data_IF_730016611237
#
_entry.id   IF_730016611237
#
_cell.length_a   1.000
_cell.length_b   1.000
_cell.length_c   1.000
_cell.angle_alpha   90.00
_cell.angle_beta   90.00
_cell.angle_gamma   90.00
#
_symmetry.space_group_name_H-M   'P 1'
#
loop_
_entity.id
_entity.type
_entity.pdbx_description
1 polymer ?
#
# COMPACT_ATOMS: atom_id res chain seq x y z
N UNK A 1 6.54 -30.78 -47.32
CA UNK A 1 6.49 -30.43 -46.51
C UNK A 1 7.52 -29.80 -45.96
N UNK A 2 7.58 -28.51 -45.10
CA UNK A 2 8.58 -27.69 -44.53
C UNK A 2 8.88 -28.03 -43.63
N UNK A 3 10.27 -28.64 -43.45
CA UNK A 3 10.76 -28.70 -41.77
C UNK A 3 11.12 -27.44 -41.05
N UNK A 4 10.22 -27.45 -39.91
CA UNK A 4 10.80 -26.30 -39.30
C UNK A 4 11.89 -26.60 -38.49
N UNK A 5 12.96 -25.28 -38.53
CA UNK A 5 14.17 -25.66 -37.97
C UNK A 5 13.94 -25.51 -36.24
N UNK A 6 14.73 -26.69 -35.36
CA UNK A 6 14.63 -26.83 -33.88
C UNK A 6 14.66 -25.42 -33.38
N UNK A 7 15.91 -24.63 -33.31
CA UNK A 7 15.83 -22.96 -33.24
C UNK A 7 15.20 -22.23 -33.51
N UNK A 8 13.97 -22.01 -34.60
CA UNK A 8 13.19 -21.28 -34.39
C UNK A 8 11.66 -21.36 -33.55
N UNK A 9 11.50 -22.80 -32.90
CA UNK A 9 10.42 -23.30 -31.98
C UNK A 9 10.91 -22.84 -30.47
N UNK A 10 12.04 -22.67 -29.91
CA UNK A 10 12.60 -22.19 -29.08
C UNK A 10 12.64 -20.57 -28.50
N UNK A 11 12.34 -20.04 -30.05
CA UNK A 11 12.69 -18.76 -29.60
C UNK A 11 11.42 -18.10 -29.60
N UNK A 12 10.53 -18.79 -30.33
CA UNK A 12 8.37 -18.35 -29.59
C UNK A 12 8.01 -18.87 -28.76
N UNK A 13 8.93 -19.40 -27.93
CA UNK A 13 8.53 -19.97 -26.47
C UNK A 13 8.96 -19.11 -25.52
N UNK A 14 9.78 -18.15 -25.81
CA UNK A 14 10.68 -17.04 -25.03
C UNK A 14 9.59 -15.92 -24.85
N UNK A 15 9.07 -15.30 -25.71
CA UNK A 15 7.92 -14.04 -26.00
C UNK A 15 6.55 -14.10 -24.91
N UNK A 16 6.16 -15.62 -24.56
CA UNK A 16 4.82 -15.73 -23.96
C UNK A 16 4.75 -15.36 -22.67
N UNK A 17 5.94 -15.31 -21.83
CA UNK A 17 6.10 -15.12 -20.30
C UNK A 17 6.42 -13.36 -20.03
N UNK A 18 6.11 -12.48 -20.91
CA UNK A 18 5.66 -10.80 -19.84
C UNK A 18 4.51 -10.56 -19.47
N UNK A 19 4.05 -11.21 -18.58
CA UNK A 19 2.86 -10.93 -17.86
C UNK A 19 3.43 -9.57 -17.06
N UNK A 20 3.37 -8.65 -17.17
CA UNK A 20 4.02 -7.51 -16.90
C UNK A 20 2.65 -7.13 -16.18
N UNK A 21 3.36 -7.39 -14.48
CA UNK A 21 2.23 -7.03 -13.66
C UNK A 21 2.25 -5.52 -13.80
N UNK A 22 1.17 -5.05 -13.91
CA UNK A 22 0.87 -3.42 -14.27
C UNK A 22 0.09 -3.61 -12.83
N UNK A 23 1.52 -2.18 -12.15
CA UNK A 23 1.24 -1.79 -10.94
C UNK A 23 -0.03 -1.14 -10.71
N UNK A 24 -0.77 -1.98 -10.04
CA UNK A 24 -2.31 -1.44 -9.38
C UNK A 24 -2.70 -0.28 -7.99
N UNK A 25 -3.44 0.14 -8.26
CA UNK A 25 -3.88 1.01 -7.45
C UNK A 25 -4.93 0.61 -6.49
N UNK A 26 -4.28 0.47 -4.68
CA UNK A 26 -4.99 -0.06 -3.96
C UNK A 26 -5.67 1.12 -3.53
N UNK A 27 -6.98 1.06 -3.50
CA UNK A 27 -7.60 2.08 -2.22
C UNK A 27 -7.54 2.34 -0.59
N UNK A 28 -7.03 2.91 0.31
CA UNK A 28 -6.51 2.36 1.80
C UNK A 28 -7.36 2.74 2.56
N UNK A 29 -8.74 1.31 3.07
CA UNK A 29 -9.70 1.81 3.77
C UNK A 29 -11.16 1.73 3.65
N UNK A 30 -12.15 2.56 3.74
CA UNK A 30 -13.48 1.88 3.74
C UNK A 30 -14.05 3.44 3.32
N UNK A 31 -14.78 2.98 2.27
CA UNK A 31 -16.33 3.95 1.99
C UNK A 31 -15.54 4.96 0.66
N UNK A 32 -16.28 5.88 0.07
CA UNK A 32 -15.86 6.13 -1.37
C UNK A 32 -15.42 7.57 -1.73
N UNK A 33 -15.87 8.45 -0.46
CA UNK A 33 -15.32 10.11 -0.48
C UNK A 33 -13.96 10.09 0.62
N UNK A 34 -14.44 9.48 1.91
CA UNK A 34 -12.76 9.75 2.86
C UNK A 34 -12.37 8.35 3.07
N UNK A 35 -12.04 7.35 2.38
CA UNK A 35 -11.51 5.67 2.29
C UNK A 35 -10.72 5.80 3.75
N UNK A 36 -9.41 6.87 4.04
CA UNK A 36 -8.02 7.30 4.60
C UNK A 36 -9.47 7.50 5.87
N UNK A 37 -9.64 7.16 6.90
CA UNK A 37 -10.53 7.76 7.83
C UNK A 37 -10.54 6.75 9.18
N UNK A 38 -11.40 6.98 10.21
CA UNK A 38 -11.48 6.35 11.61
C UNK A 38 -11.65 4.96 11.84
N UNK A 39 -11.34 4.26 12.04
CA UNK A 39 -11.95 1.99 11.95
C UNK A 39 -11.23 1.85 10.90
N UNK A 40 -10.64 2.62 9.85
CA UNK A 40 -9.36 1.32 8.85
C UNK A 40 -8.83 0.40 9.82
N UNK A 41 -8.37 0.43 10.87
CA UNK A 41 -7.75 -0.77 11.42
C UNK A 41 -8.80 -1.94 11.48
N UNK A 42 -9.72 -2.09 10.59
CA UNK A 42 -11.02 -3.38 11.07
C UNK A 42 -10.75 -3.35 9.20
N UNK A 43 -10.53 -2.35 8.35
CA UNK A 43 -10.31 -3.04 7.03
C UNK A 43 -9.52 -4.06 6.62
N UNK A 44 -9.94 -5.04 5.76
CA UNK A 44 -8.94 -6.17 5.32
C UNK A 44 -8.48 -5.78 4.13
N UNK A 45 -7.24 -5.44 3.69
CA UNK A 45 -6.63 -5.11 2.58
C UNK A 45 -6.81 -6.41 1.69
N UNK A 46 -6.77 -6.15 0.20
CA UNK A 46 -6.61 -6.92 -0.78
C UNK A 46 -5.63 -7.66 -0.47
N UNK A 47 -4.69 -8.32 -1.39
CA UNK A 47 -3.17 -8.77 -1.48
C UNK A 47 -2.91 -7.89 -2.52
N UNK A 48 -1.45 -6.94 -1.52
CA UNK A 48 -0.33 -5.98 -2.19
C UNK A 48 0.77 -6.40 -3.21
N UNK A 49 1.29 -6.46 -3.82
CA UNK A 49 2.94 -6.52 -4.11
C UNK A 49 3.83 -5.71 -4.45
N UNK A 50 4.78 -6.15 -4.71
CA UNK A 50 5.88 -4.72 -4.78
C UNK A 50 5.38 -4.27 -6.29
N UNK A 51 5.89 -2.89 -6.04
CA UNK A 51 5.24 -1.71 -7.24
C UNK A 51 3.96 -1.45 -7.35
N UNK A 52 2.95 -1.68 -6.99
CA UNK A 52 1.15 -1.26 -6.36
C UNK A 52 1.77 -0.10 -5.97
N UNK A 53 0.30 0.78 -6.16
CA UNK A 53 0.08 1.87 -5.09
C UNK A 53 -0.62 2.20 -3.90
N UNK A 54 -0.46 2.32 -3.06
CA UNK A 54 -1.36 2.60 -1.85
C UNK A 54 -1.82 3.97 -1.95
N UNK A 55 -3.23 4.27 -2.57
CA UNK A 55 -3.49 5.67 -2.50
C UNK A 55 -4.80 6.02 -1.04
N UNK A 56 -4.44 6.57 -0.37
CA UNK A 56 -4.63 7.42 0.83
C UNK A 56 -5.24 8.39 0.21
N UNK A 57 -6.78 8.84 0.69
CA UNK A 57 -7.82 9.88 -0.01
C UNK A 57 -8.32 10.10 1.26
N UNK A 58 -8.67 11.33 1.67
CA UNK A 58 -9.59 11.77 2.83
C UNK A 58 -10.20 13.24 2.51
N UNK A 59 -11.80 13.92 2.76
CA UNK A 59 -12.01 15.08 2.66
C UNK A 59 -12.51 15.37 4.56
N UNK A 60 -12.93 16.62 4.65
CA UNK A 60 -13.62 17.30 5.27
C UNK A 60 -12.64 17.03 7.43
N UNK A 61 -11.73 16.34 6.58
CA UNK A 61 -11.22 16.61 8.35
C UNK A 61 -9.87 16.16 8.46
N UNK A 62 -9.00 16.39 9.59
CA UNK A 62 -7.55 16.92 9.45
C UNK A 62 -6.90 15.54 9.29
N UNK A 63 -6.08 15.21 8.37
CA UNK A 63 -5.26 13.88 8.45
C UNK A 63 -4.42 14.07 8.12
N UNK A 64 -3.16 13.42 8.19
CA UNK A 64 -1.89 12.70 7.96
C UNK A 64 -1.65 11.00 7.45
N UNK A 65 -0.68 10.99 6.69
CA UNK A 65 -0.39 9.73 6.64
C UNK A 65 0.95 9.36 7.01
N UNK A 66 1.38 8.80 8.73
CA UNK A 66 2.72 7.96 8.29
C UNK A 66 3.10 6.86 8.16
N UNK A 67 4.45 6.76 7.81
CA UNK A 67 4.61 4.97 8.14
C UNK A 67 5.54 4.71 9.27
N UNK A 68 4.85 4.02 9.72
CA UNK A 68 5.20 3.25 11.42
C UNK A 68 6.60 2.58 10.89
N UNK A 69 7.38 2.78 11.94
CA UNK A 69 9.28 1.64 11.93
C UNK A 69 8.42 -0.07 11.69
N UNK A 70 7.37 -0.70 12.62
CA UNK A 70 7.69 -1.65 13.06
C UNK A 70 5.54 -2.26 13.72
N UNK A 71 5.59 -3.56 14.13
CA UNK A 71 4.47 -3.53 15.07
C UNK A 71 4.16 -3.18 16.07
N UNK A 72 4.93 -2.90 17.25
CA UNK A 72 4.78 -2.39 18.36
C UNK A 72 4.50 -0.74 18.39
N UNK A 73 5.29 0.04 17.20
CA UNK A 73 5.27 1.02 16.91
C UNK A 73 3.62 1.17 16.60
N UNK A 74 2.73 0.71 15.56
CA UNK A 74 2.01 0.63 15.30
C UNK A 74 0.55 0.09 16.97
N UNK A 75 0.90 -0.78 17.54
CA UNK A 75 0.32 -1.38 18.61
C UNK A 75 -0.23 0.16 19.30
N UNK A 76 1.34 0.96 19.71
CA UNK A 76 1.09 2.05 21.04
C UNK A 76 0.99 2.86 20.38
N UNK A 77 0.65 3.12 18.77
CA UNK A 77 0.77 4.79 18.30
C UNK A 77 1.87 5.71 18.43
N UNK A 78 2.88 5.01 18.39
CA UNK A 78 4.32 5.73 18.60
C UNK A 78 5.25 6.18 17.29
N UNK A 79 5.34 7.54 17.01
CA UNK A 79 5.65 7.81 15.39
C UNK A 79 7.50 8.22 15.12
N UNK A 80 7.83 7.66 16.61
CA UNK A 80 9.33 7.71 16.92
C UNK A 80 9.41 6.89 15.80
N UNK A 81 11.33 7.35 15.22
CA UNK A 81 11.43 6.53 13.85
C UNK A 81 10.78 6.20 12.82
N UNK A 82 9.24 6.55 12.64
CA UNK A 82 8.67 6.78 11.87
C UNK A 82 9.04 7.62 11.10
N UNK A 83 8.18 7.85 9.58
CA UNK A 83 8.76 8.45 8.32
C UNK A 83 7.01 9.27 8.28
N UNK A 84 6.75 10.73 8.48
CA UNK A 84 5.99 11.87 8.19
C UNK A 84 6.25 11.68 6.87
N UNK A 85 4.98 11.47 5.76
CA UNK A 85 4.76 11.19 4.75
C UNK A 85 3.80 12.39 3.97
N UNK A 86 2.90 12.99 4.76
CA UNK A 86 2.48 14.16 4.73
C UNK A 86 1.85 14.91 5.50
N UNK A 87 2.07 16.23 5.50
CA UNK A 87 1.66 17.18 6.29
C UNK A 87 0.09 17.42 7.21
N UNK A 88 -0.63 17.24 8.01
CA UNK A 88 -1.85 17.53 8.29
C UNK A 88 -3.01 18.37 7.56
N UNK A 89 -3.61 17.58 6.90
CA UNK A 89 -4.35 18.69 5.53
C UNK A 89 -5.63 18.24 5.79
N UNK A 90 -7.09 18.99 5.74
CA UNK A 90 -8.40 18.72 5.68
C UNK A 90 -8.92 17.32 4.63
N UNK A 91 -8.49 17.88 3.65
CA UNK A 91 -8.90 17.43 2.40
C UNK A 91 -7.34 16.82 1.83
N UNK A 92 -6.98 15.93 1.02
CA UNK A 92 -6.25 15.35 0.57
C UNK A 92 -5.96 13.78 -0.02
N UNK A 93 -5.18 13.44 -1.15
CA UNK A 93 -4.59 12.38 -1.38
C UNK A 93 -3.25 11.85 -1.56
N UNK A 94 -2.54 11.02 -1.07
CA UNK A 94 -1.40 10.33 -1.21
C UNK A 94 -1.12 9.57 -1.86
N UNK A 95 -0.09 9.10 -2.52
CA UNK A 95 0.27 7.55 -3.03
C UNK A 95 1.48 7.40 -3.06
N UNK A 96 1.29 6.35 -2.28
CA UNK A 96 2.69 5.87 -1.84
C UNK A 96 3.07 3.88 -2.45
N UNK A 97 4.25 4.45 -3.28
CA UNK A 97 4.63 2.98 -4.27
C UNK A 97 4.83 2.11 -3.62
N UNK A 98 4.63 0.89 -3.32
CA UNK A 98 5.04 -0.22 -2.54
C UNK A 98 6.59 -0.49 -2.97
N UNK A 99 8.05 -0.35 -2.60
CA UNK A 99 9.13 -0.43 -2.87
C UNK A 99 9.52 -2.23 -3.03
N UNK A 100 10.23 -2.24 -3.66
CA UNK A 100 10.67 -3.62 -4.39
C UNK A 100 11.44 -4.63 -2.81
N UNK A 101 12.27 -3.98 -2.21
CA UNK A 101 12.83 -4.27 -0.77
C UNK A 101 11.40 -4.57 0.44
N UNK A 102 10.03 -4.31 -0.03
CA UNK A 102 9.24 -4.40 0.81
C UNK A 102 8.26 -6.29 0.50
N UNK A 103 8.83 -6.59 -0.20
CA UNK A 103 8.17 -8.09 -0.75
C UNK A 103 8.51 -8.45 0.59
N UNK A 104 7.38 -9.87 0.92
CA UNK A 104 7.08 -10.75 1.91
C UNK A 104 7.03 -9.77 3.64
N UNK A 105 7.09 -8.53 3.21
CA UNK A 105 7.44 -7.70 4.37
C UNK A 105 5.66 -7.04 5.00
N UNK A 106 5.49 -6.35 5.99
CA UNK A 106 4.04 -5.82 6.55
C UNK A 106 4.44 -4.22 6.53
N UNK A 107 4.03 -3.16 5.90
CA UNK A 107 4.22 -1.93 6.28
C UNK A 107 2.85 -1.51 6.83
N UNK A 108 3.53 -0.49 7.78
CA UNK A 108 2.42 0.05 8.52
C UNK A 108 2.05 1.66 8.54
N UNK A 109 0.99 2.02 8.75
CA UNK A 109 0.75 3.41 8.72
C UNK A 109 -0.59 3.70 9.45
N UNK A 110 -0.48 4.90 10.10
CA UNK A 110 -1.52 5.53 10.56
C UNK A 110 -1.58 6.77 10.53
N UNK A 111 -2.26 7.73 11.40
CA UNK A 111 -2.33 9.31 11.76
C UNK A 111 -2.05 9.65 12.63
N UNK A 112 -0.96 11.05 12.77
CA UNK A 112 -0.60 11.19 13.73
C UNK A 112 -1.61 12.56 14.61
N UNK A 113 -3.08 12.36 14.08
CA UNK A 113 -3.18 13.87 14.76
C UNK A 113 -4.06 12.85 16.45
N UNK A 114 -3.90 13.75 17.27
CA UNK A 114 -4.50 13.14 18.34
C UNK A 114 -5.62 12.53 18.50
N UNK A 115 -6.02 11.43 19.10
CA UNK A 115 -6.25 10.22 18.99
C UNK A 115 -7.01 9.21 17.81
N UNK A 116 -6.57 10.03 16.68
CA UNK A 116 -6.89 9.12 15.51
C UNK A 116 -6.42 7.85 15.63
N UNK A 117 -5.13 7.73 15.83
CA UNK A 117 -4.36 6.41 15.65
C UNK A 117 -4.75 5.57 17.23
N UNK A 118 -4.86 5.87 18.33
CA UNK A 118 -4.98 5.25 19.40
C UNK A 118 -6.16 4.70 19.72
N UNK A 119 -7.18 5.91 19.66
CA UNK A 119 -8.64 5.72 20.44
C UNK A 119 -9.33 5.71 18.59
N UNK A 120 -9.39 5.96 17.82
CA UNK A 120 -10.36 6.32 16.50
C UNK A 120 -9.93 5.12 15.53
N UNK A 121 -8.51 4.53 16.04
CA UNK A 121 -7.96 3.45 15.19
C UNK A 121 -8.13 3.77 13.72
N UNK A 122 -7.49 4.84 13.57
CA UNK A 122 -7.03 5.44 12.04
C UNK A 122 -5.45 4.72 12.07
N UNK A 123 -5.47 3.80 11.71
CA UNK A 123 -4.30 3.02 11.21
C UNK A 123 -4.44 1.70 10.41
N UNK A 124 -3.50 1.04 9.69
CA UNK A 124 -3.89 0.10 8.64
C UNK A 124 -2.05 -0.98 9.02
N UNK A 125 -2.32 -2.01 8.81
CA UNK A 125 -1.23 -2.66 8.09
C UNK A 125 -1.10 -3.67 6.88
N UNK A 126 -0.53 -3.46 5.78
CA UNK A 126 -0.28 -3.99 5.41
C UNK A 126 0.82 -5.14 4.30
N UNK A 127 0.07 -6.56 4.45
CA UNK A 127 1.35 -7.33 3.92
C UNK A 127 1.35 -7.49 2.46
N UNK A 128 2.44 -7.15 1.95
CA UNK A 128 3.05 -7.30 0.99
C UNK A 128 3.48 -8.45 0.29
N UNK A 129 2.90 -9.39 -0.62
CA UNK A 129 3.32 -10.56 -1.03
C UNK A 129 4.71 -11.28 -1.41
N UNK A 130 5.31 -12.36 -1.64
CA UNK A 130 6.44 -12.32 -1.91
C UNK A 130 6.58 -12.27 -3.36
#
# INVERSE_FOLDING_TARGET
>A
MARLNPLHALALLALLFVAGAHARTVTVGKGWFSPWSYGVASWKPPTVKTGDVLLFRWRFAAHDVWRLKDLPAYNNCTFVGGKKLTAIRTSYSYRFKVPLSAAGRTLFFACSVPSHCSVFRMKTKISISL
#
